data_IF_070619769667
#
_entry.id   IF_070619769667
#
_cell.length_a   1.000
_cell.length_b   1.000
_cell.length_c   1.000
_cell.angle_alpha   90.00
_cell.angle_beta   90.00
_cell.angle_gamma   90.00
#
_symmetry.space_group_name_H-M   'P 1'
#
loop_
_entity.id
_entity.type
_entity.pdbx_description
1 polymer ?
#
# COMPACT_ATOMS: atom_id res chain seq x y z
N UNK A 1 -3.23 -3.08 -4.79
CA UNK A 1 -2.39 -3.65 -3.83
C UNK A 1 -1.03 -2.40 -3.23
N UNK A 2 -0.54 -2.48 -1.75
CA UNK A 2 0.06 -2.18 -1.14
C UNK A 2 1.37 -2.45 -1.77
N UNK A 3 1.63 -2.87 -3.05
CA UNK A 3 2.76 -3.07 -3.49
C UNK A 3 3.95 -2.01 -3.90
N UNK A 4 4.17 -1.11 -3.78
CA UNK A 4 4.51 0.37 -4.28
C UNK A 4 5.85 0.25 -3.59
N UNK A 5 6.26 0.23 -1.97
CA UNK A 5 7.31 0.08 -1.45
C UNK A 5 7.98 -1.25 -1.38
N UNK A 6 7.30 -2.42 -1.99
CA UNK A 6 8.02 -3.63 -1.71
C UNK A 6 8.38 -3.74 -3.35
N UNK A 7 7.85 -2.79 -4.05
CA UNK A 7 8.10 -3.25 -5.70
C UNK A 7 9.47 -2.19 -6.05
N UNK A 8 10.47 -1.91 -5.40
CA UNK A 8 11.32 -0.58 -5.51
C UNK A 8 11.35 0.46 -5.91
N UNK A 9 10.03 0.69 -4.61
CA UNK A 9 9.23 1.62 -4.78
C UNK A 9 8.16 2.08 -5.15
N UNK A 10 8.70 1.41 -6.88
CA UNK A 10 7.66 1.57 -8.35
C UNK A 10 6.12 1.36 -8.01
N UNK A 11 5.70 1.91 -8.80
CA UNK A 11 4.07 1.63 -8.46
C UNK A 11 3.56 1.83 -10.24
N UNK A 12 3.61 0.59 -10.21
CA UNK A 12 2.95 0.13 -12.37
C UNK A 12 2.12 0.91 -12.25
N UNK A 13 0.93 1.53 -11.59
CA UNK A 13 -0.54 2.22 -11.64
C UNK A 13 0.38 3.72 -12.01
N UNK A 14 1.33 3.98 -11.57
CA UNK A 14 1.48 5.13 -11.56
C UNK A 14 2.33 5.43 -13.16
N UNK A 15 2.56 4.43 -13.28
CA UNK A 15 3.49 4.20 -14.91
C UNK A 15 2.42 4.16 -16.02
N UNK A 16 1.25 3.44 -15.99
CA UNK A 16 0.16 2.53 -16.85
C UNK A 16 -1.14 2.94 -15.86
N UNK A 17 -1.61 4.57 -15.95
CA UNK A 17 -2.44 4.96 -15.21
C UNK A 17 -3.99 4.72 -16.11
N UNK A 18 -4.64 4.15 -15.13
CA UNK A 18 -6.55 3.91 -15.75
C UNK A 18 -7.16 4.87 -15.95
N UNK A 19 -8.36 4.86 -16.99
CA UNK A 19 -9.16 5.72 -17.51
C UNK A 19 -10.17 6.09 -16.90
N UNK A 20 -10.76 7.86 -16.71
CA UNK A 20 -11.97 7.92 -16.48
C UNK A 20 -12.97 8.35 -17.16
N UNK A 21 -14.02 8.09 -16.54
CA UNK A 21 -15.25 8.94 -17.90
C UNK A 21 -14.70 10.43 -17.46
N UNK A 22 -15.54 11.09 -18.89
CA UNK A 22 -15.60 12.02 -18.54
C UNK A 22 -16.53 13.16 -17.82
N UNK A 23 -16.55 13.89 -17.09
CA UNK A 23 -17.89 14.01 -16.21
C UNK A 23 -19.12 14.49 -16.79
N UNK A 24 -20.48 13.95 -17.24
CA UNK A 24 -21.30 14.17 -18.04
C UNK A 24 -21.47 13.59 -19.60
N UNK A 25 -20.32 12.91 -19.44
CA UNK A 25 -20.19 12.16 -21.14
C UNK A 25 -19.49 10.78 -20.66
N UNK A 26 -20.72 10.06 -20.79
CA UNK A 26 -20.87 8.28 -20.48
C UNK A 26 -19.64 7.55 -22.02
N UNK A 27 -19.62 8.26 -22.77
CA UNK A 27 -19.24 7.83 -23.86
C UNK A 27 -17.67 8.08 -24.21
N UNK A 28 -17.37 8.92 -23.70
CA UNK A 28 -15.64 9.66 -23.57
C UNK A 28 -15.26 9.50 -22.22
N UNK A 29 -14.20 8.55 -22.13
CA UNK A 29 -12.68 8.43 -21.42
C UNK A 29 -12.00 9.56 -21.65
N UNK A 30 -10.84 9.53 -20.80
CA UNK A 30 -9.44 10.19 -20.52
C UNK A 30 -8.92 9.90 -19.48
N UNK A 31 -7.61 9.53 -19.91
CA UNK A 31 -6.55 9.17 -18.95
C UNK A 31 -6.28 9.96 -17.90
N UNK A 32 -6.44 9.09 -16.20
CA UNK A 32 -6.40 9.71 -15.36
C UNK A 32 -5.36 10.42 -15.03
N UNK A 33 -5.38 11.40 -14.17
CA UNK A 33 -3.86 11.95 -13.77
C UNK A 33 -3.46 10.95 -12.34
N UNK A 34 -2.35 10.96 -12.39
CA UNK A 34 -1.58 9.66 -11.31
C UNK A 34 -2.21 10.43 -9.92
N UNK A 35 -1.96 11.86 -9.90
CA UNK A 35 -2.04 12.74 -8.07
C UNK A 35 -3.77 11.93 -8.05
N UNK A 36 -4.72 11.75 -8.88
CA UNK A 36 -6.22 11.36 -8.35
C UNK A 36 -6.02 10.31 -8.14
N UNK A 37 -5.37 9.09 -8.85
CA UNK A 37 -5.43 7.73 -8.59
C UNK A 37 -4.58 7.18 -6.97
N UNK A 38 -3.38 8.53 -6.89
CA UNK A 38 -3.18 8.35 -5.51
C UNK A 38 -3.77 8.77 -4.21
N UNK A 39 -4.75 9.82 -4.46
CA UNK A 39 -5.44 10.56 -3.69
C UNK A 39 -6.89 9.49 -3.29
N UNK A 40 -7.50 8.37 -4.56
CA UNK A 40 -8.35 7.81 -3.91
C UNK A 40 -7.71 6.57 -3.12
N UNK A 41 -6.53 6.00 -3.40
CA UNK A 41 -5.92 5.02 -2.81
C UNK A 41 -5.86 5.39 -1.52
N UNK A 42 -5.49 6.76 -0.81
CA UNK A 42 -4.87 7.05 0.42
C UNK A 42 -6.49 7.40 0.87
N UNK A 43 -7.18 7.84 0.42
CA UNK A 43 -8.81 7.22 0.86
C UNK A 43 -9.32 6.28 1.36
N UNK A 44 -9.08 5.08 0.18
CA UNK A 44 -9.18 4.02 0.48
C UNK A 44 -8.07 3.20 1.32
N UNK A 45 -7.24 3.47 1.77
CA UNK A 45 -6.51 3.23 2.96
C UNK A 45 -6.76 3.82 4.39
N UNK A 46 -7.23 5.42 4.66
CA UNK A 46 -7.94 5.95 5.97
C UNK A 46 -9.13 5.56 5.97
N UNK A 47 -9.79 5.01 5.02
CA UNK A 47 -10.73 4.22 5.63
C UNK A 47 -10.47 2.86 6.08
N UNK A 48 -9.65 2.20 5.56
CA UNK A 48 -10.02 1.12 5.94
C UNK A 48 -9.09 1.12 7.29
N UNK A 49 -8.02 1.71 7.70
CA UNK A 49 -7.75 2.09 8.68
C UNK A 49 -8.59 2.63 9.84
N UNK A 50 -9.91 3.47 9.97
CA UNK A 50 -10.77 3.60 10.87
C UNK A 50 -11.34 2.18 11.34
N UNK A 51 -11.88 1.54 10.61
CA UNK A 51 -12.58 0.14 10.32
C UNK A 51 -11.30 -0.70 11.32
N UNK A 52 -9.73 -0.63 10.82
CA UNK A 52 -9.25 -1.48 11.68
C UNK A 52 -8.97 -0.95 13.21
N UNK A 53 -9.32 0.58 13.53
CA UNK A 53 -8.90 1.58 15.11
C UNK A 53 -9.93 0.74 15.91
N UNK A 54 -11.71 0.41 15.05
CA UNK A 54 -13.03 0.23 15.64
C UNK A 54 -13.24 -1.38 16.02
N UNK A 55 -11.81 -2.00 15.50
CA UNK A 55 -11.99 -3.65 15.93
C UNK A 55 -11.76 -3.71 17.79
N UNK A 56 -12.40 -4.30 17.85
CA UNK A 56 -12.43 -4.70 19.62
C UNK A 56 -10.86 -5.41 19.80
N UNK A 57 -10.24 -4.56 20.79
CA UNK A 57 -8.78 -5.51 21.43
C UNK A 57 -9.43 -7.20 21.99
N UNK A 58 -8.39 -7.90 21.92
CA UNK A 58 -8.57 -9.27 22.59
C UNK A 58 -7.50 -9.50 22.76
N UNK A 59 -7.02 -10.38 24.30
CA UNK A 59 -5.38 -10.69 24.58
C UNK A 59 -5.60 -11.82 23.31
N UNK A 60 -6.14 -12.44 22.60
CA UNK A 60 -5.70 -13.14 21.53
C UNK A 60 -5.40 -12.30 20.03
N UNK A 61 -5.98 -11.41 19.92
CA UNK A 61 -5.53 -10.48 18.80
C UNK A 61 -5.24 -9.47 18.80
N UNK A 62 -4.60 -8.71 20.43
CA UNK A 62 -4.28 -7.53 20.71
C UNK A 62 -2.68 -7.21 19.68
N UNK A 63 -2.15 -8.15 19.92
CA UNK A 63 -0.53 -8.06 18.62
C UNK A 63 -1.00 -7.66 17.51
N UNK A 64 -1.58 -8.78 17.28
CA UNK A 64 -1.98 -8.74 14.77
C UNK A 64 -2.69 -7.14 15.22
N UNK A 65 -3.41 -6.61 15.71
CA UNK A 65 -4.65 -5.16 15.58
C UNK A 65 -3.40 -4.62 15.49
N UNK A 66 -2.71 -3.91 16.84
CA UNK A 66 -1.78 -3.22 16.75
C UNK A 66 -0.64 -3.34 15.76
N UNK A 67 -0.26 -4.36 15.18
CA UNK A 67 0.90 -4.36 14.10
C UNK A 67 0.40 -3.88 12.93
N UNK A 68 -1.43 -4.33 12.71
CA UNK A 68 -1.68 -3.87 11.32
C UNK A 68 -2.23 -2.56 11.37
N UNK A 69 -2.36 -1.87 13.07
CA UNK A 69 -2.46 -0.44 13.08
C UNK A 69 -1.44 0.39 12.29
N UNK A 70 -0.14 -0.15 13.22
CA UNK A 70 1.41 0.38 12.79
C UNK A 70 1.47 0.29 11.53
N UNK A 71 1.44 -0.90 11.02
CA UNK A 71 2.04 -0.67 9.06
C UNK A 71 0.83 -0.03 8.45
N UNK A 72 -0.58 0.12 8.77
CA UNK A 72 -1.58 1.04 8.14
C UNK A 72 -1.15 2.29 8.09
N UNK A 73 -0.98 2.93 8.96
CA UNK A 73 -0.16 3.80 9.80
C UNK A 73 0.97 4.93 8.55
N UNK A 74 1.93 4.04 9.12
CA UNK A 74 3.19 4.24 8.46
C UNK A 74 3.31 3.69 6.80
N UNK A 75 2.33 3.16 6.16
CA UNK A 75 2.09 3.11 4.91
C UNK A 75 1.15 4.55 4.31
N UNK A 76 0.08 5.34 5.30
CA UNK A 76 -0.72 5.74 4.71
C UNK A 76 0.05 7.40 4.74
N UNK A 77 1.00 7.71 5.57
CA UNK A 77 1.90 8.69 5.80
C UNK A 77 2.98 8.62 4.66
N UNK A 78 3.65 7.66 4.17
CA UNK A 78 4.33 7.26 3.31
C UNK A 78 3.71 8.07 1.97
N UNK A 79 2.29 7.40 1.60
CA UNK A 79 1.56 7.43 0.67
C UNK A 79 1.17 8.75 0.42
N UNK A 80 0.98 9.76 1.15
CA UNK A 80 0.31 11.01 1.57
C UNK A 80 1.66 12.10 1.12
N UNK A 81 2.67 11.55 1.07
CA UNK A 81 4.14 13.01 0.92
C UNK A 81 4.34 12.03 0.13
N UNK A 82 4.87 10.90 0.21
CA UNK A 82 6.54 10.56 -0.96
C UNK A 82 5.75 9.84 -2.53
N UNK A 83 4.98 9.20 -2.32
CA UNK A 83 4.02 8.69 -3.59
C UNK A 83 2.65 9.92 -4.06
N UNK A 84 2.27 11.01 -3.33
CA UNK A 84 2.02 12.02 -3.59
C UNK A 84 3.09 13.02 -4.57
N UNK A 85 4.24 13.15 -4.60
CA UNK A 85 5.17 13.70 -5.12
C UNK A 85 5.70 13.14 -5.77
N UNK A 86 5.80 11.97 -5.57
CA UNK A 86 5.99 10.43 -7.15
C UNK A 86 5.49 10.67 -8.09
N UNK A 87 3.69 10.82 -8.08
CA UNK A 87 3.05 10.81 -8.70
C UNK A 87 2.76 12.39 -9.39
N UNK A 88 3.31 13.38 -8.51
CA UNK A 88 3.31 14.93 -9.40
C UNK A 88 4.48 14.39 -10.26
N UNK A 89 5.65 13.92 -10.54
CA UNK A 89 6.69 13.98 -11.15
C UNK A 89 6.02 13.52 -12.00
N UNK A 90 5.03 12.08 -12.33
CA UNK A 90 4.86 11.39 -13.40
C UNK A 90 3.83 12.78 -13.89
N UNK A 91 2.84 13.22 -13.39
CA UNK A 91 1.84 14.07 -14.03
C UNK A 91 2.38 14.83 -14.86
N UNK A 92 3.92 15.82 -14.37
CA UNK A 92 4.65 17.12 -14.71
C UNK A 92 5.53 16.54 -15.78
N UNK A 93 5.38 15.49 -15.95
CA UNK A 93 6.45 15.10 -17.37
C UNK A 93 7.69 15.07 -17.41
N UNK A 94 8.45 14.73 -15.93
CA UNK A 94 9.95 14.88 -15.35
C UNK A 94 10.16 13.68 -15.97
N UNK A 95 11.87 13.88 -15.67
CA UNK A 95 12.42 12.82 -17.03
C UNK A 95 12.52 11.60 -15.93
N UNK A 96 12.74 10.61 -16.92
CA UNK A 96 12.59 9.07 -16.05
C UNK A 96 13.78 8.54 -15.22
N UNK A 97 15.00 9.48 -15.14
CA UNK A 97 15.91 9.32 -14.21
C UNK A 97 15.53 9.87 -12.96
N UNK A 98 14.53 10.95 -13.06
CA UNK A 98 14.11 11.57 -11.75
C UNK A 98 13.40 10.74 -11.03
N UNK A 99 12.57 10.19 -11.83
CA UNK A 99 11.12 9.29 -11.35
C UNK A 99 11.77 8.09 -10.52
N UNK A 100 12.59 7.53 -11.79
CA UNK A 100 13.48 6.59 -10.97
C UNK A 100 14.18 6.61 -9.72
N UNK A 101 14.98 7.71 -9.48
CA UNK A 101 15.46 8.11 -8.44
C UNK A 101 14.43 8.67 -6.91
N UNK A 102 13.69 8.95 -7.19
CA UNK A 102 12.28 9.20 -6.02
C UNK A 102 11.43 7.94 -5.94
N UNK A 103 11.79 6.76 -7.27
CA UNK A 103 10.92 5.97 -6.74
C UNK A 103 11.80 4.71 -5.69
N UNK A 104 13.42 4.59 -6.08
CA UNK A 104 14.09 3.61 -5.25
C UNK A 104 14.51 4.70 -4.13
N UNK A 105 14.71 5.81 -3.53
CA UNK A 105 14.75 6.67 -2.46
C UNK A 105 13.45 5.84 -1.44
N UNK A 106 12.20 5.81 -2.43
CA UNK A 106 10.72 5.38 -1.66
C UNK A 106 11.43 4.25 -0.85
N UNK A 107 11.82 2.99 -1.58
CA UNK A 107 12.12 2.01 -1.34
C UNK A 107 13.44 1.83 -0.42
N UNK A 108 14.24 2.75 -0.58
CA UNK A 108 15.57 2.37 0.49
C UNK A 108 15.49 3.32 1.29
N UNK A 109 14.47 4.01 1.81
CA UNK A 109 14.48 4.63 3.20
C UNK A 109 13.08 4.21 3.87
N UNK A 110 12.02 3.47 3.30
CA UNK A 110 10.88 2.71 3.61
C UNK A 110 11.04 1.12 4.35
N UNK A 111 11.86 0.85 3.10
CA UNK A 111 11.11 -1.20 3.14
C UNK A 111 11.60 -1.66 3.84
N UNK A 112 13.19 -1.57 4.53
CA UNK A 112 12.89 -2.42 6.09
C UNK A 112 12.22 -2.73 7.16
N UNK A 113 11.51 -1.04 7.74
CA UNK A 113 10.20 -0.70 8.24
C UNK A 113 8.99 -1.59 7.78
N UNK A 114 8.70 -1.34 7.05
CA UNK A 114 7.39 -2.03 6.00
C UNK A 114 7.78 -3.28 5.77
N UNK A 115 8.62 -4.17 6.00
CA UNK A 115 9.00 -5.59 5.69
C UNK A 115 8.73 -6.01 7.05
N UNK A 116 9.17 -5.39 8.04
CA UNK A 116 9.10 -5.85 9.18
C UNK A 116 7.94 -5.40 10.07
N UNK A 117 6.94 -5.07 9.51
CA UNK A 117 5.79 -4.58 10.11
C UNK A 117 4.88 -5.77 9.62
N UNK A 118 4.82 -5.68 8.04
CA UNK A 118 4.15 -6.84 7.32
C UNK A 118 4.79 -8.21 7.68
N UNK A 119 5.79 -9.05 7.83
CA UNK A 119 6.07 -9.88 8.20
C UNK A 119 5.72 -10.23 9.38
N UNK A 120 5.72 -9.57 10.50
CA UNK A 120 5.23 -9.74 11.94
C UNK A 120 3.81 -9.61 11.60
N UNK A 121 3.05 -8.76 10.92
CA UNK A 121 1.41 -9.14 10.79
C UNK A 121 1.22 -10.37 10.43
N UNK A 122 2.07 -11.02 9.24
CA UNK A 122 1.52 -12.21 8.70
C UNK A 122 1.89 -13.36 9.56
N UNK A 123 3.14 -12.86 10.14
CA UNK A 123 3.43 -14.36 11.25
C UNK A 123 2.26 -14.27 12.28
N UNK A 124 1.71 -13.45 13.15
CA UNK A 124 0.51 -13.12 14.36
C UNK A 124 -1.03 -14.16 13.51
N UNK A 125 -0.95 -13.36 12.13
CA UNK A 125 -2.17 -13.68 11.91
C UNK A 125 -2.52 -14.98 11.33
N UNK A 126 -1.27 -15.97 11.06
CA UNK A 126 -0.48 -16.74 10.77
C UNK A 126 -1.21 -18.03 12.13
N UNK A 127 -0.61 -17.66 13.07
CA UNK A 127 -0.75 -18.08 14.55
C UNK A 127 -2.33 -18.03 14.77
N UNK A 128 -2.50 -17.38 14.64
CA UNK A 128 -4.34 -16.61 14.79
C UNK A 128 -5.46 -17.27 14.49
N UNK A 129 -4.95 -17.95 12.83
CA UNK A 129 -6.04 -18.72 12.02
C UNK A 129 -5.57 -19.91 12.09
N UNK A 130 -4.45 -20.77 13.08
CA UNK A 130 -4.38 -21.84 13.02
C UNK A 130 -4.92 -22.41 14.46
N UNK A 131 -4.95 -20.94 15.91
CA UNK A 131 -5.40 -21.28 16.89
C UNK A 131 -7.02 -21.66 16.62
N UNK A 132 -7.59 -20.67 15.80
CA UNK A 132 -9.22 -20.48 15.01
C UNK A 132 -9.76 -21.87 14.42
N UNK A 133 -9.02 -22.62 13.67
CA UNK A 133 -9.32 -23.41 12.57
C UNK A 133 -9.34 -22.55 11.50
N UNK A 134 -9.26 -21.54 11.59
CA UNK A 134 -9.72 -20.79 10.34
C UNK A 134 -8.25 -21.10 9.00
N UNK A 135 -9.37 -21.88 7.50
CA UNK A 135 -8.52 -22.58 6.89
C UNK A 135 -7.91 -20.92 6.09
N UNK A 136 -6.52 -21.23 5.75
CA UNK A 136 -6.24 -19.65 5.02
C UNK A 136 -5.38 -19.83 4.08
N UNK A 137 -5.85 -19.81 2.56
CA UNK A 137 -4.89 -20.19 1.38
C UNK A 137 -3.74 -18.80 1.36
N UNK A 138 -2.97 -18.97 1.82
CA UNK A 138 -1.36 -18.16 1.81
C UNK A 138 -0.49 -17.70 0.65
N UNK A 139 -0.93 -18.39 -0.46
CA UNK A 139 -0.64 -17.55 -1.61
C UNK A 139 0.79 -17.13 -2.00
N UNK A 140 1.73 -17.13 -1.07
CA UNK A 140 3.03 -16.61 -1.00
C UNK A 140 3.86 -17.51 -0.16
N UNK A 141 5.06 -17.69 -0.39
CA UNK A 141 6.13 -18.75 0.33
C UNK A 141 6.86 -17.54 0.49
N UNK A 142 7.00 -16.46 1.70
CA UNK A 142 7.46 -15.40 2.03
C UNK A 142 8.90 -16.03 2.75
N UNK A 143 9.53 -17.16 2.39
CA UNK A 143 10.59 -17.18 2.55
C UNK A 143 11.45 -18.41 2.45
N UNK A 144 12.93 -18.57 2.28
CA UNK A 144 13.61 -19.68 1.59
C UNK A 144 13.68 -20.89 2.90
N UNK A 145 13.23 -22.14 2.35
CA UNK A 145 13.56 -23.25 3.35
C UNK A 145 14.68 -23.07 3.68
N UNK A 146 15.51 -23.35 4.94
CA UNK A 146 16.73 -23.30 5.58
C UNK A 146 18.10 -24.09 4.18
#
# INVERSE_FOLDING_TARGET
MLNGISNDGTMPELTYPSAKMVDGNKDKTVVMKRKEMMDQKILFLEQNFEKLQDLKETPQTKEMLQTAIALNKYVIAIYKNEYQQLAKLYDDGAPATQIKAMAQSIHDNYYTTYETLFNKLISTGKAYAAQNNIEVNWGIQTSPSK
#
